data_IF_726459779085
#
_entry.id   IF_726459779085
#
_cell.length_a   1.000
_cell.length_b   1.000
_cell.length_c   1.000
_cell.angle_alpha   90.00
_cell.angle_beta   90.00
_cell.angle_gamma   90.00
#
_symmetry.space_group_name_H-M   'P 1'
#
loop_
_entity.id
_entity.type
_entity.pdbx_description
1 polymer ?
#
# COMPACT_ATOMS: atom_id res chain seq x y z
N UNK A 1 0.58 19.74 12.45
CA UNK A 1 0.71 20.50 14.24
C UNK A 1 0.43 21.72 14.24
N UNK A 2 -1.04 21.56 14.66
CA UNK A 2 -1.84 22.69 14.77
C UNK A 2 -1.91 23.58 16.13
N UNK A 3 -1.39 24.75 16.34
CA UNK A 3 -0.45 25.99 17.61
C UNK A 3 -1.34 25.34 18.68
N UNK A 4 -1.05 24.91 19.90
CA UNK A 4 -1.74 24.45 21.01
C UNK A 4 -2.22 26.51 21.49
N UNK A 5 -2.94 26.92 21.43
CA UNK A 5 -3.61 28.05 21.94
C UNK A 5 -5.43 27.57 22.42
N UNK A 6 -5.29 28.21 23.85
CA UNK A 6 -5.93 28.12 24.51
C UNK A 6 -7.53 29.18 24.11
N UNK A 7 -8.02 28.49 23.30
CA UNK A 7 -9.39 28.95 22.32
C UNK A 7 -10.14 29.34 23.67
N UNK A 8 -10.70 30.19 23.90
CA UNK A 8 -11.84 30.54 25.26
C UNK A 8 -13.13 30.78 23.91
N UNK A 9 -13.58 29.87 23.95
CA UNK A 9 -15.34 29.83 23.58
C UNK A 9 -16.32 30.39 24.44
N UNK A 10 -16.81 31.54 24.06
CA UNK A 10 -18.04 32.01 25.14
C UNK A 10 -19.33 31.26 24.70
N UNK A 11 -19.73 30.37 25.52
CA UNK A 11 -21.04 29.69 25.88
C UNK A 11 -21.99 29.78 26.57
N UNK A 12 -23.61 30.19 26.51
CA UNK A 12 -24.32 30.77 27.21
C UNK A 12 -24.07 30.65 28.69
N UNK A 13 -23.37 31.17 29.28
CA UNK A 13 -23.09 30.97 31.07
C UNK A 13 -22.09 30.69 31.97
N UNK A 14 -21.02 30.43 30.52
CA UNK A 14 -19.46 29.69 31.01
C UNK A 14 -18.32 30.01 30.16
N UNK A 15 -17.19 29.61 30.63
CA UNK A 15 -16.23 29.95 29.94
C UNK A 15 -15.30 28.39 29.65
N UNK A 16 -14.98 27.88 28.81
CA UNK A 16 -14.30 26.49 28.35
C UNK A 16 -13.00 26.72 27.87
N UNK A 17 -12.12 26.20 28.84
CA UNK A 17 -10.45 26.14 28.83
C UNK A 17 -10.08 25.10 27.82
N UNK A 18 -9.95 24.96 26.92
CA UNK A 18 -9.02 23.67 26.45
C UNK A 18 -7.78 23.48 26.69
N UNK A 19 -7.23 22.28 26.55
CA UNK A 19 -5.47 22.26 26.85
C UNK A 19 -5.65 20.57 26.24
N UNK A 20 -4.23 20.50 25.07
CA UNK A 20 -4.30 19.47 25.28
C UNK A 20 -4.16 18.43 26.34
N UNK A 21 -4.51 17.18 26.64
CA UNK A 21 -4.16 15.88 26.96
C UNK A 21 -2.54 16.11 27.60
N UNK A 22 -2.10 16.16 28.79
CA UNK A 22 -0.70 15.75 29.47
C UNK A 22 -0.31 14.37 29.05
N UNK A 23 -0.70 13.88 29.05
CA UNK A 23 -0.26 12.39 28.23
C UNK A 23 -0.28 12.06 26.78
N UNK A 24 -0.53 13.28 26.24
CA UNK A 24 -0.82 13.27 24.87
C UNK A 24 -1.52 12.22 23.63
N UNK A 25 -2.18 10.87 24.31
CA UNK A 25 -2.95 9.99 23.84
C UNK A 25 -4.50 9.90 24.37
N UNK A 26 -5.17 8.96 23.92
CA UNK A 26 -6.24 9.30 24.64
C UNK A 26 -6.65 8.36 25.78
N UNK A 27 -5.88 6.92 25.69
CA UNK A 27 -6.11 6.64 27.23
C UNK A 27 -6.74 5.03 26.61
N UNK A 28 -5.98 4.04 27.80
CA UNK A 28 -6.50 2.64 27.50
C UNK A 28 -6.81 2.08 29.58
N UNK A 29 -6.99 0.92 29.40
CA UNK A 29 -8.02 0.80 30.53
C UNK A 29 -6.12 -0.41 31.05
N UNK A 30 -5.63 -0.10 32.13
CA UNK A 30 -4.40 -0.92 32.64
C UNK A 30 -4.65 -2.16 33.25
N UNK A 31 -3.80 -2.85 33.61
CA UNK A 31 -3.89 -4.52 33.86
C UNK A 31 -4.11 -4.31 35.77
N UNK A 32 -4.25 -2.82 36.21
CA UNK A 32 -4.30 -2.84 37.19
C UNK A 32 -5.89 -2.29 37.40
N UNK A 33 -6.75 -2.31 36.64
CA UNK A 33 -8.21 -1.60 36.60
C UNK A 33 -8.20 -0.32 36.47
N UNK A 34 -6.99 0.31 36.15
CA UNK A 34 -6.67 2.20 36.25
C UNK A 34 -6.88 2.22 34.41
N UNK A 35 -7.23 3.41 34.22
CA UNK A 35 -7.27 4.56 32.95
C UNK A 35 -5.98 5.64 33.29
N UNK A 36 -5.62 5.17 31.86
CA UNK A 36 -4.35 5.94 31.46
C UNK A 36 -4.53 7.00 30.26
N UNK A 37 -4.03 7.64 30.21
CA UNK A 37 -3.94 8.77 29.06
C UNK A 37 -5.40 9.78 29.67
N UNK A 38 -5.98 10.52 28.61
CA UNK A 38 -7.18 12.01 28.82
C UNK A 38 -7.84 10.62 29.70
N UNK A 39 -8.38 10.08 29.22
CA UNK A 39 -9.70 9.24 30.20
C UNK A 39 -9.22 9.37 31.51
N UNK A 40 -8.07 8.86 31.94
CA UNK A 40 -7.40 8.65 32.79
C UNK A 40 -7.35 10.35 33.93
N UNK A 41 -7.38 10.99 32.96
CA UNK A 41 -6.98 12.61 33.47
C UNK A 41 -8.61 13.14 33.79
N UNK A 42 -9.86 12.81 32.82
CA UNK A 42 -11.21 13.02 33.45
C UNK A 42 -11.77 12.33 34.38
N UNK A 43 -10.88 10.90 34.33
CA UNK A 43 -11.28 10.38 35.70
C UNK A 43 -10.85 10.33 37.01
N UNK A 44 -9.97 11.37 36.81
CA UNK A 44 -8.40 12.15 38.25
C UNK A 44 -9.44 13.18 38.61
N UNK A 45 -10.61 13.77 37.64
CA UNK A 45 -11.34 14.78 37.59
C UNK A 45 -10.11 16.26 37.36
N UNK A 46 -9.23 16.06 36.34
CA UNK A 46 -8.09 16.86 36.18
C UNK A 46 -8.95 18.19 34.77
N UNK A 47 -9.95 17.23 34.59
CA UNK A 47 -10.18 17.31 33.18
C UNK A 47 -11.82 17.34 33.26
N UNK A 48 -12.64 18.36 33.09
CA UNK A 48 -14.03 18.18 32.89
C UNK A 48 -14.98 17.33 32.06
N UNK A 49 -14.26 17.47 30.63
CA UNK A 49 -14.46 16.62 29.56
C UNK A 49 -13.41 16.46 28.27
N UNK A 50 -13.21 15.23 27.65
CA UNK A 50 -12.01 15.02 26.50
C UNK A 50 -12.95 15.16 25.08
N UNK A 51 -12.47 15.85 24.43
CA UNK A 51 -12.70 15.98 22.82
C UNK A 51 -12.08 15.70 21.93
N UNK A 52 -12.34 14.05 21.65
CA UNK A 52 -11.25 13.63 20.98
C UNK A 52 -12.29 12.61 20.06
N UNK A 53 -11.88 12.25 18.80
CA UNK A 53 -12.15 11.26 18.16
C UNK A 53 -11.53 9.95 18.47
N UNK A 54 -13.21 9.43 19.04
CA UNK A 54 -13.19 8.47 19.81
C UNK A 54 -14.41 7.06 19.55
N UNK A 55 -13.67 5.78 19.35
CA UNK A 55 -14.54 4.97 19.27
C UNK A 55 -15.11 4.34 20.49
N UNK A 56 -16.51 3.83 20.71
CA UNK A 56 -17.22 3.73 21.51
C UNK A 56 -17.23 2.10 21.52
N UNK A 57 -16.65 1.99 22.68
CA UNK A 57 -16.92 -0.27 23.24
C UNK A 57 -16.96 0.11 24.26
N UNK A 58 -17.24 -1.31 25.15
CA UNK A 58 -17.58 -1.43 26.13
C UNK A 58 -16.80 -1.06 27.64
N UNK A 59 -15.66 -0.57 27.33
CA UNK A 59 -14.48 -1.02 28.80
C UNK A 59 -14.66 0.87 28.54
N UNK A 60 -14.37 1.23 27.91
CA UNK A 60 -14.48 2.85 27.38
C UNK A 60 -16.25 3.27 28.50
N UNK A 61 -17.32 2.80 27.68
CA UNK A 61 -18.52 2.99 28.15
C UNK A 61 -18.77 3.00 29.57
N UNK A 62 -18.36 1.88 30.28
CA UNK A 62 -17.88 1.93 31.49
C UNK A 62 -17.67 2.74 32.59
N UNK A 63 -16.89 3.25 31.76
CA UNK A 63 -15.70 4.29 32.61
C UNK A 63 -16.16 5.44 32.94
N UNK A 64 -16.27 5.82 31.37
CA UNK A 64 -16.82 7.35 31.53
C UNK A 64 -18.17 7.93 30.34
N UNK A 65 -18.84 8.53 30.58
CA UNK A 65 -19.95 9.02 29.57
C UNK A 65 -20.12 9.72 28.69
N UNK A 66 -20.32 8.52 27.58
CA UNK A 66 -19.95 8.98 26.10
C UNK A 66 -21.26 9.67 25.55
N UNK A 67 -20.96 10.55 24.76
CA UNK A 67 -21.91 11.41 23.90
C UNK A 67 -22.20 10.20 23.11
N UNK A 68 -23.88 11.22 21.88
CA UNK A 68 -24.16 10.11 21.37
C UNK A 68 -23.05 10.69 20.02
N UNK A 69 -23.24 9.16 18.52
CA UNK A 69 -21.95 9.17 17.83
C UNK A 69 -22.21 10.32 16.90
N UNK A 70 -21.29 11.06 16.71
CA UNK A 70 -21.82 12.39 16.24
C UNK A 70 -21.25 11.99 14.22
N UNK A 71 -20.68 11.02 13.92
CA UNK A 71 -19.90 10.24 12.55
C UNK A 71 -20.03 9.06 12.81
N UNK A 72 -20.42 7.90 11.42
CA UNK A 72 -20.11 7.02 11.13
C UNK A 72 -18.96 6.40 10.91
N UNK A 73 -18.45 5.39 11.65
CA UNK A 73 -16.77 5.30 11.25
C UNK A 73 -16.23 3.48 10.53
N UNK A 74 -16.17 3.87 9.90
CA UNK A 74 -15.77 2.89 8.67
C UNK A 74 -13.83 2.33 8.76
N UNK A 75 -13.80 1.31 9.02
CA UNK A 75 -12.74 0.77 8.91
C UNK A 75 -12.58 0.62 7.64
N UNK A 76 -10.76 1.27 6.63
CA UNK A 76 -10.55 1.02 5.14
C UNK A 76 -9.39 1.04 5.35
N UNK A 77 -8.78 -0.32 4.42
CA UNK A 77 -7.06 -0.19 4.23
C UNK A 77 -6.87 0.53 3.16
N UNK A 78 -6.15 1.49 3.26
CA UNK A 78 -5.13 2.08 2.29
C UNK A 78 -3.87 1.57 1.94
N UNK A 79 -3.67 1.44 0.63
CA UNK A 79 -3.00 0.68 -0.32
C UNK A 79 -1.88 2.01 -0.93
N UNK A 80 -1.21 1.75 -1.22
CA UNK A 80 -0.58 2.69 -2.31
C UNK A 80 -0.85 1.97 -3.89
N UNK A 81 -1.26 2.71 -4.36
CA UNK A 81 -1.57 1.64 -5.84
C UNK A 81 -0.22 1.45 -6.68
N UNK A 82 -0.39 0.52 -7.19
CA UNK A 82 0.87 -0.43 -8.12
C UNK A 82 0.76 0.49 -9.13
N UNK A 83 2.03 1.01 -9.23
CA UNK A 83 2.90 1.91 -10.50
C UNK A 83 3.07 0.42 -11.50
N UNK A 84 2.44 0.13 -12.60
CA UNK A 84 2.90 -0.52 -13.76
C UNK A 84 3.66 -0.17 -14.40
N UNK A 85 4.73 -0.24 -14.43
CA UNK A 85 5.61 0.14 -15.24
C UNK A 85 5.74 -0.52 -16.57
N UNK A 86 6.11 0.22 -17.74
CA UNK A 86 6.25 -0.84 -19.34
C UNK A 86 7.24 -1.88 -19.19
N UNK A 87 7.07 -2.81 -19.07
CA UNK A 87 8.38 -3.67 -18.85
C UNK A 87 8.43 -4.60 -20.40
N UNK A 88 9.08 -3.90 -21.66
CA UNK A 88 9.35 -4.77 -22.75
C UNK A 88 10.01 -5.75 -22.43
N UNK A 89 10.70 -5.90 -21.71
CA UNK A 89 11.23 -7.74 -21.21
C UNK A 89 10.46 -8.91 -20.95
N UNK A 90 9.31 -8.24 -20.68
CA UNK A 90 7.65 -9.45 -20.38
C UNK A 90 8.25 -9.91 -21.29
N UNK A 91 8.78 -9.49 -22.95
CA UNK A 91 8.09 -10.43 -24.25
C UNK A 91 8.72 -11.89 -24.33
N UNK A 92 10.91 -11.73 -23.52
CA UNK A 92 10.96 -12.73 -23.54
C UNK A 92 11.28 -13.36 -22.43
N UNK A 93 10.30 -13.04 -21.24
CA UNK A 93 10.19 -14.10 -20.15
C UNK A 93 9.90 -15.38 -19.94
N UNK A 94 8.65 -15.30 -20.54
CA UNK A 94 8.06 -16.53 -20.97
C UNK A 94 8.72 -17.90 -21.79
N UNK A 95 9.55 -17.48 -22.14
CA UNK A 95 10.64 -18.54 -22.72
C UNK A 95 12.10 -18.57 -22.04
N UNK A 96 12.29 -19.99 -21.90
CA UNK A 96 14.05 -20.51 -21.39
C UNK A 96 14.71 -19.77 -22.37
N UNK A 97 16.14 -19.47 -22.20
CA UNK A 97 17.39 -19.29 -22.68
C UNK A 97 17.68 -20.91 -23.74
N UNK A 98 17.01 -21.96 -23.34
CA UNK A 98 17.12 -23.15 -24.35
C UNK A 98 16.57 -22.83 -25.81
N UNK A 99 15.08 -22.22 -25.15
CA UNK A 99 14.56 -21.83 -26.47
C UNK A 99 14.98 -21.00 -27.07
N UNK A 100 15.59 -19.99 -26.84
CA UNK A 100 15.55 -18.74 -27.37
C UNK A 100 17.22 -19.64 -29.02
N UNK A 101 17.78 -20.19 -27.86
CA UNK A 101 18.99 -21.30 -28.67
C UNK A 101 18.84 -21.95 -29.81
N UNK A 102 17.49 -22.62 -29.39
CA UNK A 102 17.26 -23.67 -30.32
C UNK A 102 16.52 -23.20 -31.61
N UNK A 103 15.69 -21.76 -31.41
CA UNK A 103 15.29 -21.22 -32.65
C UNK A 103 16.67 -20.48 -33.47
N UNK A 104 17.68 -20.01 -32.77
CA UNK A 104 18.87 -19.50 -33.24
C UNK A 104 19.88 -20.69 -34.15
N UNK A 105 19.84 -22.25 -33.41
CA UNK A 105 20.11 -23.21 -34.26
C UNK A 105 19.35 -23.80 -35.14
N UNK A 106 18.38 -23.87 -35.29
CA UNK A 106 17.34 -24.22 -36.42
C UNK A 106 17.37 -23.27 -37.23
N UNK A 107 17.54 -21.73 -37.11
CA UNK A 107 17.73 -20.58 -38.16
C UNK A 107 18.95 -20.96 -38.76
N UNK A 108 19.92 -21.45 -37.88
CA UNK A 108 21.71 -21.72 -38.77
C UNK A 108 21.77 -22.43 -39.65
N UNK A 109 21.13 -23.55 -39.25
CA UNK A 109 20.85 -25.27 -39.38
C UNK A 109 20.16 -24.93 -41.14
N UNK A 110 19.09 -24.11 -41.07
CA UNK A 110 18.49 -23.97 -42.10
C UNK A 110 19.10 -23.13 -43.54
N UNK A 111 19.98 -21.95 -43.16
CA UNK A 111 20.66 -21.73 -43.67
C UNK A 111 22.04 -22.04 -44.30
N UNK A 112 22.48 -23.16 -43.29
CA UNK A 112 23.67 -23.76 -44.22
C UNK A 112 23.21 -25.50 -45.31
N UNK A 113 21.72 -25.59 -44.71
CA UNK A 113 20.70 -26.31 -46.01
C UNK A 113 20.30 -25.79 -47.14
N UNK A 114 20.12 -24.86 -47.27
CA UNK A 114 20.28 -24.10 -48.44
C UNK A 114 21.03 -23.93 -48.76
N UNK A 115 22.11 -23.08 -48.51
CA UNK A 115 23.51 -22.70 -49.08
C UNK A 115 24.14 -24.20 -49.80
N UNK A 116 23.83 -25.18 -49.16
CA UNK A 116 24.32 -26.66 -49.52
C UNK A 116 23.00 -27.24 -50.70
N UNK A 117 22.15 -26.63 -50.57
CA UNK A 117 21.01 -27.29 -51.94
C UNK A 117 21.52 -26.10 -53.01
N UNK A 118 22.07 -25.27 -53.00
CA UNK A 118 22.06 -24.20 -54.11
C UNK A 118 23.05 -24.63 -54.60
N UNK A 119 24.41 -25.27 -53.60
CA UNK A 119 25.99 -25.34 -54.24
C UNK A 119 25.75 -26.52 -55.02
N UNK A 120 25.19 -27.49 -54.47
CA UNK A 120 24.52 -29.14 -55.27
C UNK A 120 23.90 -29.09 -56.63
N UNK A 121 22.84 -27.94 -56.60
CA UNK A 121 22.15 -27.65 -57.74
C UNK A 121 23.21 -27.14 -58.55
N UNK A 122 24.37 -26.33 -58.12
CA UNK A 122 25.30 -25.50 -59.08
C UNK A 122 25.96 -26.71 -59.66
N UNK A 123 26.67 -27.59 -58.81
CA UNK A 123 27.98 -28.84 -59.55
C UNK A 123 26.91 -29.59 -60.16
N UNK A 124 25.77 -29.64 -59.73
CA UNK A 124 25.00 -31.07 -60.72
C UNK A 124 24.25 -30.06 -61.88
N UNK A 125 24.20 -28.78 -62.61
CA UNK A 125 23.76 -28.22 -63.89
C UNK A 125 24.95 -29.02 -64.29
N UNK A 126 24.73 -29.38 -65.52
CA UNK A 126 25.06 -30.44 -66.54
C UNK A 126 25.78 -28.71 -67.58
N UNK A 127 27.53 -28.67 -67.50
CA UNK A 127 28.15 -27.96 -68.60
C UNK A 127 27.63 -27.82 -69.77
N UNK A 128 27.27 -26.48 -70.40
CA UNK A 128 26.94 -26.90 -71.91
C UNK A 128 27.48 -27.52 -72.98
N UNK A 129 27.51 -28.43 -73.25
CA UNK A 129 28.29 -29.15 -74.79
C UNK A 129 28.54 -28.02 -75.79
N UNK A 130 30.01 -27.61 -75.82
CA UNK A 130 30.66 -26.82 -76.99
C UNK A 130 30.25 -28.03 -78.04
N UNK A 131 29.76 -27.58 -79.00
CA UNK A 131 29.67 -27.79 -80.50
C UNK A 131 30.43 -26.48 -81.47
#
# INVERSE_FOLDING_TARGET
>A
MVPSQAMEAPLAGGSIIYKPAASGYIGGLLPNNTWDGAIGEVIRHEFDMIASPLLPNYERNMAVDLSEFLWDASHATIQRKAQVQPDIAGFIKPFSATTWLSVLATFVAFVICFILTFKMREILSPRPSSK
#
